data_IF_597658482295
#
_entry.id   IF_597658482295
#
_cell.length_a   1.000
_cell.length_b   1.000
_cell.length_c   1.000
_cell.angle_alpha   90.00
_cell.angle_beta   90.00
_cell.angle_gamma   90.00
#
_symmetry.space_group_name_H-M   'P 1'
#
loop_
_entity.id
_entity.type
_entity.pdbx_description
1 polymer ?
#
# COMPACT_ATOMS: atom_id res chain seq x y z
N UNK A 1 -13.99 -1.03 -1.84
CA UNK A 1 -12.46 -0.81 -2.51
C UNK A 1 -12.05 -1.34 -3.27
N UNK A 2 -11.32 -1.53 -4.09
CA UNK A 2 -10.59 -2.50 -4.80
C UNK A 2 -9.14 -2.04 -4.86
N UNK A 3 -8.14 -2.72 -3.96
CA UNK A 3 -6.39 -2.76 -4.56
C UNK A 3 -6.80 -1.94 -5.70
N UNK A 4 -6.15 -0.84 -6.60
CA UNK A 4 -5.94 -1.07 -7.97
C UNK A 4 -4.50 -1.59 -8.52
N UNK A 5 -3.10 -1.24 -7.42
CA UNK A 5 -2.25 -1.80 -7.64
C UNK A 5 -1.56 -2.52 -6.56
N UNK A 6 -1.59 -3.72 -6.31
CA UNK A 6 -0.88 -4.57 -5.30
C UNK A 6 0.62 -5.56 -6.28
N UNK A 7 1.76 -4.93 -5.51
CA UNK A 7 3.00 -5.85 -6.31
C UNK A 7 3.50 -6.47 -5.08
N UNK A 8 4.01 -7.66 -5.37
CA UNK A 8 4.42 -8.52 -4.50
C UNK A 8 5.75 -9.51 -5.10
N UNK A 9 6.52 -9.89 -4.33
CA UNK A 9 7.80 -10.83 -4.61
C UNK A 9 6.94 -11.89 -5.17
N UNK A 10 5.93 -12.46 -4.54
CA UNK A 10 5.39 -13.47 -5.11
C UNK A 10 3.59 -12.88 -5.28
N UNK A 11 2.95 -14.33 -5.68
CA UNK A 11 1.56 -14.24 -5.55
C UNK A 11 1.16 -15.44 -4.80
N UNK A 12 0.04 -14.58 -4.17
CA UNK A 12 -0.59 -14.97 -3.34
C UNK A 12 -0.95 -14.69 -1.54
N UNK A 13 -0.45 -15.04 -0.73
CA UNK A 13 -0.71 -14.87 0.51
C UNK A 13 0.55 -15.31 1.05
N UNK A 14 1.12 -14.02 1.71
CA UNK A 14 2.94 -14.29 2.45
C UNK A 14 2.56 -15.02 3.65
N UNK A 15 1.00 -15.39 4.02
CA UNK A 15 0.58 -15.93 5.59
C UNK A 15 1.70 -15.24 6.55
N UNK A 16 2.16 -15.58 7.78
CA UNK A 16 2.88 -14.78 8.56
C UNK A 16 4.21 -14.06 8.43
N UNK A 17 4.22 -14.17 7.11
CA UNK A 17 6.02 -13.72 7.05
C UNK A 17 5.75 -12.15 7.67
N UNK A 18 6.65 -11.51 7.73
CA UNK A 18 6.80 -9.91 8.33
C UNK A 18 7.57 -9.04 6.57
N UNK A 19 6.54 -7.99 6.62
CA UNK A 19 6.75 -7.59 5.29
C UNK A 19 7.15 -5.97 5.59
N UNK A 20 7.49 -5.52 4.31
CA UNK A 20 7.53 -4.26 4.40
C UNK A 20 6.55 -3.44 3.54
N UNK A 21 5.41 -2.87 3.97
CA UNK A 21 4.78 -1.64 2.60
C UNK A 21 5.27 -0.80 2.32
N UNK A 22 4.87 -0.39 0.97
CA UNK A 22 5.14 0.62 -0.08
C UNK A 22 3.60 1.44 -0.57
N UNK A 23 3.30 2.58 0.22
CA UNK A 23 2.47 3.13 -0.56
C UNK A 23 2.55 4.25 -1.35
N UNK A 24 2.25 4.17 -2.47
CA UNK A 24 2.78 5.36 -3.81
C UNK A 24 0.93 5.51 -4.04
N UNK A 25 0.96 7.27 -3.86
CA UNK A 25 -0.08 7.58 -4.47
C UNK A 25 0.41 8.95 -5.76
N UNK A 26 -0.07 8.27 -7.11
CA UNK A 26 0.21 8.77 -8.20
C UNK A 26 -0.69 10.75 -8.04
N UNK A 27 -0.37 11.25 -8.55
CA UNK A 27 -1.39 12.28 -8.48
C UNK A 27 -0.85 13.39 -9.17
N UNK A 28 -2.14 14.12 -10.21
CA UNK A 28 -2.13 14.77 -10.88
C UNK A 28 -2.41 16.32 -9.97
N UNK A 29 -2.29 17.65 -10.22
CA UNK A 29 -2.42 18.87 -9.28
C UNK A 29 -1.81 18.80 -8.26
N UNK A 30 -2.78 19.10 -7.07
CA UNK A 30 -2.22 19.41 -5.70
C UNK A 30 -1.80 18.05 -4.66
N UNK A 31 -0.84 17.74 -3.97
CA UNK A 31 -0.43 16.80 -3.40
C UNK A 31 -1.79 16.74 -1.94
N UNK A 32 -2.07 16.07 -1.37
CA UNK A 32 -2.80 15.46 -0.16
C UNK A 32 -2.04 15.49 0.79
N UNK A 33 -2.22 16.03 2.09
CA UNK A 33 -1.65 15.63 3.68
C UNK A 33 -1.05 14.73 3.38
N UNK A 34 -0.46 14.07 3.98
CA UNK A 34 0.31 13.39 4.48
C UNK A 34 -0.48 12.44 5.52
N UNK A 35 -1.34 13.31 6.30
CA UNK A 35 -2.55 12.12 7.21
C UNK A 35 -3.17 11.86 6.80
N UNK A 36 -4.00 12.68 5.50
CA UNK A 36 -5.01 12.14 4.76
C UNK A 36 -4.69 11.12 3.75
N UNK A 37 -3.71 11.13 2.95
CA UNK A 37 -2.70 10.04 2.19
C UNK A 37 -2.47 8.97 3.07
N UNK A 38 -1.76 8.75 4.49
CA UNK A 38 -2.06 7.59 5.33
C UNK A 38 -2.97 6.96 5.90
N UNK A 39 -4.68 7.62 5.76
CA UNK A 39 -5.83 7.18 6.32
C UNK A 39 -5.95 6.70 4.69
N UNK A 40 -5.97 6.96 3.69
CA UNK A 40 -6.62 6.16 2.45
C UNK A 40 -6.22 4.97 2.18
N UNK A 41 -4.29 4.79 2.62
CA UNK A 41 -3.71 3.66 2.61
C UNK A 41 -3.80 2.69 3.77
N UNK A 42 -4.27 3.25 4.78
CA UNK A 42 -4.70 2.26 5.94
C UNK A 42 -6.19 1.90 5.66
N UNK A 43 -6.56 2.00 4.75
CA UNK A 43 -8.14 1.34 4.17
C UNK A 43 -8.23 0.61 2.84
N UNK A 44 -6.62 0.32 2.25
CA UNK A 44 -6.27 -0.28 1.56
C UNK A 44 -5.99 -1.13 2.00
N UNK A 45 -5.07 -1.25 3.44
CA UNK A 45 -4.05 -2.20 3.98
C UNK A 45 -4.83 -2.99 4.57
N UNK A 46 -6.02 -2.39 5.57
CA UNK A 46 -7.54 -3.12 5.62
C UNK A 46 -7.80 -4.15 4.98
N UNK A 47 -8.04 -4.21 3.46
CA UNK A 47 -8.21 -4.78 2.71
C UNK A 47 -7.74 -5.82 2.44
N UNK A 48 -6.60 -5.82 2.41
CA UNK A 48 -4.94 -6.43 1.89
C UNK A 48 -5.10 -7.65 3.40
N UNK A 49 -5.31 -7.46 4.43
CA UNK A 49 -5.54 -8.07 5.34
C UNK A 49 -7.19 -8.88 5.70
N UNK A 50 -7.72 -8.40 5.60
CA UNK A 50 -9.13 -9.05 5.23
C UNK A 50 -9.20 -9.87 4.08
N UNK A 51 -8.48 -9.79 3.28
CA UNK A 51 -8.24 -10.32 1.96
C UNK A 51 -7.52 -12.27 2.43
N UNK A 52 -7.41 -12.09 3.07
CA UNK A 52 -6.08 -12.99 3.60
C UNK A 52 -4.40 -12.83 3.28
N UNK A 53 -4.44 -11.66 2.56
CA UNK A 53 -2.43 -11.42 1.96
C UNK A 53 -1.41 -11.58 2.58
N UNK A 54 -1.98 -10.64 3.80
CA UNK A 54 -0.80 -10.26 4.75
C UNK A 54 -1.80 -10.74 6.23
N UNK A 55 -1.01 -11.30 7.07
CA UNK A 55 -1.48 -11.93 8.27
C UNK A 55 -2.29 -10.82 8.93
N UNK A 56 -1.94 -9.67 9.34
CA UNK A 56 -2.17 -8.60 10.09
C UNK A 56 -1.77 -7.47 10.05
N UNK A 57 -2.09 -6.33 10.40
CA UNK A 57 -0.96 -4.99 10.06
C UNK A 57 -0.80 -4.21 11.35
N UNK A 58 -0.45 -5.28 12.01
CA UNK A 58 0.18 -4.59 13.47
C UNK A 58 1.81 -4.85 13.46
N UNK A 59 2.88 -4.50 13.87
CA UNK A 59 3.67 -4.24 14.28
C UNK A 59 4.84 -5.39 14.07
N UNK A 60 4.15 -6.75 14.41
CA UNK A 60 5.09 -7.71 14.65
C UNK A 60 4.90 -8.35 12.63
N UNK A 61 3.74 -7.86 12.06
CA UNK A 61 3.54 -8.27 10.74
C UNK A 61 4.40 -7.10 9.54
N UNK A 62 3.97 -6.14 9.81
CA UNK A 62 4.30 -4.98 9.01
C UNK A 62 5.63 -4.30 9.46
N UNK A 63 6.59 -4.52 9.26
CA UNK A 63 7.90 -3.91 9.79
C UNK A 63 8.27 -2.52 9.29
N UNK A 64 7.71 -1.93 8.30
CA UNK A 64 7.84 -0.93 8.09
C UNK A 64 6.85 -0.75 6.93
N UNK A 65 6.30 0.40 6.94
CA UNK A 65 5.18 1.37 6.32
C UNK A 65 5.49 2.62 5.66
N UNK A 66 5.47 2.77 4.74
CA UNK A 66 5.79 4.25 4.01
C UNK A 66 4.58 4.61 3.05
N UNK A 67 4.91 5.75 2.92
CA UNK A 67 3.81 6.55 2.41
C UNK A 67 4.26 7.18 1.55
N UNK A 68 3.95 7.05 0.45
CA UNK A 68 4.52 8.27 -0.90
C UNK A 68 4.01 9.06 -1.76
N UNK A 69 4.10 10.59 -2.25
CA UNK A 69 3.16 10.93 -3.37
C UNK A 69 4.37 11.23 -4.14
N UNK A 70 3.40 10.89 -5.62
CA UNK A 70 4.27 11.15 -6.57
C UNK A 70 3.87 12.05 -7.83
N UNK A 71 3.93 13.06 -8.36
CA UNK A 71 3.34 14.03 -9.37
C UNK A 71 3.27 13.79 -10.79
N UNK A 72 2.08 13.43 -11.48
CA UNK A 72 2.14 12.75 -12.70
C UNK A 72 1.60 14.12 -13.72
N UNK A 73 1.59 13.99 -14.85
CA UNK A 73 1.85 15.07 -15.87
C UNK A 73 0.45 14.83 -16.13
N UNK A 74 -0.47 14.19 -15.66
CA UNK A 74 -2.52 13.95 -16.27
C UNK A 74 -3.06 12.98 -15.67
N UNK A 75 -4.28 13.01 -15.45
CA UNK A 75 -5.17 12.72 -14.43
C UNK A 75 -5.24 10.86 -15.20
N UNK A 76 -5.41 10.80 -16.26
CA UNK A 76 -5.09 9.33 -16.83
C UNK A 76 -4.13 8.42 -16.16
N UNK A 77 -3.10 9.15 -15.63
CA UNK A 77 -2.19 8.52 -14.88
C UNK A 77 -1.95 8.13 -13.34
N UNK A 78 -3.32 8.64 -12.69
CA UNK A 78 -3.60 8.89 -11.01
C UNK A 78 -3.78 7.43 -11.20
N UNK A 79 -2.82 6.95 -9.89
CA UNK A 79 -3.12 5.97 -9.18
C UNK A 79 -2.97 5.70 -8.11
N UNK A 80 -2.96 4.29 -7.39
CA UNK A 80 -2.40 4.29 -5.91
C UNK A 80 -2.15 2.74 -5.91
N UNK A 81 -1.08 2.54 -5.78
CA UNK A 81 -0.49 1.61 -5.58
C UNK A 81 0.67 1.09 -4.36
N UNK A 82 0.65 0.26 -4.16
CA UNK A 82 0.53 -0.65 -2.54
C UNK A 82 1.39 -1.95 -3.14
N UNK A 83 2.73 -1.86 -2.95
CA UNK A 83 4.27 -2.53 -2.25
C UNK A 83 4.33 -3.07 -1.11
N UNK A 84 4.34 -4.45 -1.86
CA UNK A 84 4.54 -5.64 -0.31
C UNK A 84 6.10 -5.90 -0.61
N UNK A 85 6.90 -6.11 0.33
CA UNK A 85 8.02 -6.86 0.05
C UNK A 85 8.49 -7.97 1.57
N UNK A 86 8.40 -8.94 1.42
CA UNK A 86 8.99 -10.33 1.97
C UNK A 86 10.05 -9.56 2.85
N UNK A 87 9.99 -9.56 4.01
CA UNK A 87 11.47 -9.54 5.28
C UNK A 87 12.17 -10.86 4.98
N UNK A 88 13.62 -10.58 4.72
CA UNK A 88 13.82 -12.28 4.28
C UNK A 88 15.18 -12.10 5.61
#
# INVERSE_FOLDING_TARGET
ALLEDVKSGNHGTFGRARVKIICTRYYCGTAMDFDNASASFKYLVDSIVKAGIIYDDGPKTIEEWTVKQVSVKSRKFQKMEVEILIHL
#
